data_IF_145364105366
#
_entry.id   IF_145364105366
#
_cell.length_a   1.000
_cell.length_b   1.000
_cell.length_c   1.000
_cell.angle_alpha   90.00
_cell.angle_beta   90.00
_cell.angle_gamma   90.00
#
_symmetry.space_group_name_H-M   'P 1'
#
loop_
_entity.id
_entity.type
_entity.pdbx_description
1 polymer ?
#
# COMPACT_ATOMS: atom_id res chain seq x y z
N UNK A 1 8.96 -14.63 7.86
CA UNK A 1 8.57 -13.31 7.41
C UNK A 1 8.96 -12.27 8.49
N UNK A 2 7.99 -12.41 9.75
CA UNK A 2 7.73 -11.05 10.49
C UNK A 2 8.59 -11.05 11.28
N UNK A 3 8.96 -12.22 11.61
CA UNK A 3 10.71 -12.74 12.88
C UNK A 3 11.64 -12.20 12.32
N UNK A 4 12.00 -12.24 10.63
CA UNK A 4 13.00 -11.64 10.12
C UNK A 4 12.89 -10.31 9.91
N UNK A 5 11.72 -9.30 10.38
CA UNK A 5 11.51 -7.83 10.05
C UNK A 5 11.59 -7.65 11.25
N UNK A 6 11.57 -8.18 12.96
CA UNK A 6 11.77 -8.15 14.12
C UNK A 6 13.12 -7.82 14.67
N UNK A 7 13.75 -9.27 13.75
CA UNK A 7 15.37 -9.46 13.76
C UNK A 7 16.52 -8.30 13.49
N UNK A 8 15.49 -7.67 12.04
CA UNK A 8 16.44 -6.82 11.56
C UNK A 8 16.05 -5.14 12.23
N UNK A 9 14.91 -5.16 12.47
CA UNK A 9 14.28 -3.43 13.36
C UNK A 9 15.46 -3.46 14.62
N UNK A 10 15.22 -4.74 15.04
CA UNK A 10 16.42 -4.80 16.56
C UNK A 10 17.94 -4.83 15.61
N UNK A 11 18.50 -5.00 15.14
CA UNK A 11 19.62 -4.84 14.91
C UNK A 11 20.32 -3.54 14.43
N UNK A 12 19.00 -3.21 13.49
CA UNK A 12 18.85 -1.65 12.61
C UNK A 12 18.74 -0.45 14.46
N UNK A 13 18.02 -0.81 15.75
CA UNK A 13 17.49 0.09 16.41
C UNK A 13 19.30 -0.08 17.47
N UNK A 14 19.88 -1.17 17.67
CA UNK A 14 21.11 -1.59 18.25
C UNK A 14 21.98 -0.55 17.67
N UNK A 15 22.44 -0.66 16.11
CA UNK A 15 23.20 0.14 15.56
C UNK A 15 22.60 1.68 15.50
N UNK A 16 21.53 1.79 15.32
CA UNK A 16 21.29 3.08 15.90
C UNK A 16 21.77 3.51 17.30
N UNK A 17 21.09 2.91 18.26
CA UNK A 17 21.27 3.63 19.98
C UNK A 17 23.18 3.38 20.03
N UNK A 18 24.03 2.58 19.34
CA UNK A 18 24.90 2.63 19.30
C UNK A 18 26.28 4.09 18.90
N UNK A 19 25.67 4.50 17.40
CA UNK A 19 25.90 5.98 16.95
C UNK A 19 25.45 7.08 17.62
N UNK A 20 23.75 6.51 17.74
CA UNK A 20 23.60 8.10 18.61
C UNK A 20 23.11 7.88 20.32
N UNK A 21 23.90 7.74 21.11
CA UNK A 21 23.90 7.92 22.31
C UNK A 21 23.14 8.72 23.24
N UNK A 22 21.87 8.41 23.70
CA UNK A 22 21.21 9.38 24.75
C UNK A 22 22.29 10.32 25.65
N UNK A 23 23.70 10.05 26.36
CA UNK A 23 24.62 11.23 26.66
C UNK A 23 24.41 11.97 25.65
N UNK A 24 24.31 12.03 24.75
CA UNK A 24 24.29 13.51 23.61
C UNK A 24 23.13 14.35 23.83
N UNK A 25 22.14 13.78 24.28
CA UNK A 25 20.89 14.93 24.88
C UNK A 25 21.26 15.70 25.87
N UNK A 26 22.24 15.43 26.57
CA UNK A 26 23.08 16.49 27.66
C UNK A 26 23.84 17.17 27.00
N UNK A 27 23.85 17.71 25.83
CA UNK A 27 24.27 18.87 25.45
C UNK A 27 23.09 19.59 25.21
N UNK A 28 22.58 19.33 25.17
CA UNK A 28 21.30 20.23 24.48
C UNK A 28 20.76 21.18 25.44
N UNK A 29 20.90 20.22 26.87
CA UNK A 29 20.45 21.35 28.05
C UNK A 29 21.61 22.15 28.54
N UNK A 30 22.73 21.90 28.27
CA UNK A 30 24.49 22.85 28.39
C UNK A 30 24.07 24.33 27.09
N UNK A 31 23.48 23.81 25.73
CA UNK A 31 23.02 24.56 24.89
C UNK A 31 22.52 25.38 25.20
N UNK A 32 21.30 24.83 25.72
CA UNK A 32 20.02 26.21 26.08
C UNK A 32 20.26 26.88 27.71
N UNK A 33 21.17 26.61 28.15
CA UNK A 33 22.04 27.25 29.82
C UNK A 33 22.72 28.18 29.05
N UNK A 34 24.01 27.60 28.09
CA UNK A 34 24.84 28.75 27.13
C UNK A 34 23.87 30.22 26.31
N UNK A 35 23.22 29.21 25.48
CA UNK A 35 22.05 30.22 24.63
C UNK A 35 21.60 31.32 25.59
N UNK A 36 20.63 30.46 26.41
CA UNK A 36 19.84 31.40 27.07
C UNK A 36 20.31 32.11 28.91
N UNK A 37 21.80 32.36 29.12
CA UNK A 37 22.28 32.41 29.67
C UNK A 37 22.27 34.05 30.41
N UNK A 38 21.45 34.18 31.61
CA UNK A 38 20.60 35.49 31.64
C UNK A 38 21.94 36.64 32.26
N UNK A 39 21.64 37.76 31.90
CA UNK A 39 22.70 38.78 32.26
C UNK A 39 22.44 38.90 33.36
N UNK A 40 23.61 39.47 34.40
CA UNK A 40 23.75 40.06 35.34
C UNK A 40 23.91 41.71 35.31
N UNK A 41 23.68 42.05 37.04
CA UNK A 41 23.44 43.42 36.95
C UNK A 41 24.99 43.54 37.04
N UNK A 42 25.12 45.31 36.24
CA UNK A 42 26.22 45.19 35.81
C UNK A 42 27.39 44.84 34.38
N UNK A 43 26.62 43.91 34.12
CA UNK A 43 27.21 43.59 32.74
C UNK A 43 26.86 44.49 31.22
N UNK A 44 28.18 44.37 30.69
CA UNK A 44 27.68 45.32 29.90
C UNK A 44 27.00 44.55 28.35
N UNK A 45 26.01 44.78 27.98
CA UNK A 45 24.91 44.24 27.12
C UNK A 45 24.67 44.84 25.72
N UNK A 46 24.51 43.87 24.53
CA UNK A 46 24.41 44.96 23.08
C UNK A 46 23.38 44.23 22.99
N UNK A 47 21.88 44.89 22.31
CA UNK A 47 20.58 44.45 22.23
C UNK A 47 20.31 45.09 20.88
N UNK A 48 19.03 44.63 19.85
CA UNK A 48 18.84 45.11 19.11
C UNK A 48 17.53 45.32 19.50
N UNK A 49 16.54 46.91 19.09
CA UNK A 49 15.30 47.05 19.48
C UNK A 49 14.57 46.50 18.45
N UNK A 50 13.28 46.16 18.73
CA UNK A 50 12.36 45.46 17.30
C UNK A 50 11.54 46.92 17.17
N UNK A 51 11.20 47.88 18.47
CA UNK A 51 10.13 48.74 17.78
C UNK A 51 10.42 49.69 18.59
N UNK A 52 9.48 51.24 18.42
CA UNK A 52 9.67 52.48 18.95
C UNK A 52 10.77 53.31 18.14
N UNK A 53 10.88 53.99 19.07
CA UNK A 53 11.63 55.04 18.23
C UNK A 53 13.66 54.62 18.12
N UNK A 54 13.75 54.03 17.27
CA UNK A 54 15.12 53.69 16.96
C UNK A 54 14.58 52.14 16.66
N UNK A 55 13.14 51.26 15.85
CA UNK A 55 13.52 50.05 15.50
C UNK A 55 14.78 49.62 14.95
N UNK A 56 15.26 48.46 14.68
CA UNK A 56 16.44 47.78 14.45
C UNK A 56 17.72 49.10 14.82
N UNK A 57 17.75 49.75 15.83
CA UNK A 57 18.83 50.01 16.42
C UNK A 57 19.11 49.76 17.30
N UNK A 58 20.84 49.61 17.34
CA UNK A 58 21.51 48.49 18.42
C UNK A 58 21.59 49.73 19.57
N UNK A 59 21.10 49.13 20.85
CA UNK A 59 21.20 49.46 21.84
C UNK A 59 22.30 49.08 22.82
N UNK A 60 23.61 49.86 23.45
CA UNK A 60 24.67 48.91 24.29
C UNK A 60 24.62 49.70 25.33
N UNK A 61 24.82 49.15 26.39
CA UNK A 61 25.02 49.84 28.07
C UNK A 61 25.35 48.55 28.86
N UNK A 62 25.39 49.04 30.16
CA UNK A 62 25.62 48.54 31.07
C UNK A 62 23.91 47.82 31.73
N UNK A 63 23.82 46.90 31.92
CA UNK A 63 22.56 46.25 32.60
C UNK A 63 22.27 46.77 33.89
N UNK A 64 21.55 47.87 34.65
CA UNK A 64 21.76 49.10 35.87
C UNK A 64 19.87 48.43 36.72
N UNK A 65 18.88 47.79 36.23
CA UNK A 65 17.64 47.09 36.51
C UNK A 65 16.67 46.58 35.67
N UNK A 66 16.09 45.92 36.02
CA UNK A 66 14.36 45.63 35.84
C UNK A 66 13.49 45.64 36.22
N UNK A 67 12.41 45.84 35.71
CA UNK A 67 11.16 45.84 36.49
C UNK A 67 10.52 44.77 35.07
N UNK A 68 8.72 44.43 35.95
CA UNK A 68 8.30 43.33 34.95
C UNK A 68 8.11 44.13 33.02
N UNK A 69 7.79 45.44 33.27
CA UNK A 69 7.39 45.86 31.80
C UNK A 69 9.10 46.54 31.58
N UNK A 70 9.99 47.02 31.79
CA UNK A 70 11.03 47.37 31.26
C UNK A 70 12.60 47.08 32.10
N UNK A 71 13.30 47.36 30.66
CA UNK A 71 15.03 46.92 31.33
C UNK A 71 15.46 48.04 31.22
N UNK A 72 16.44 48.33 32.20
CA UNK A 72 17.53 49.76 32.12
C UNK A 72 18.81 49.67 31.99
N UNK A 73 19.32 50.29 30.54
CA UNK A 73 20.45 50.04 30.25
C UNK A 73 21.08 51.50 30.37
N UNK A 74 22.14 51.44 31.14
CA UNK A 74 22.67 52.82 31.52
C UNK A 74 21.44 53.87 32.15
N UNK A 75 21.33 55.07 31.26
CA UNK A 75 20.46 55.68 31.67
C UNK A 75 19.08 55.35 30.67
N UNK A 76 19.13 54.85 30.05
CA UNK A 76 17.51 54.34 29.17
C UNK A 76 16.85 53.28 29.65
N UNK A 77 15.63 53.79 30.03
CA UNK A 77 14.54 52.24 30.04
C UNK A 77 14.36 51.79 28.35
N UNK A 78 14.50 50.50 28.44
CA UNK A 78 13.97 50.11 27.14
C UNK A 78 12.50 49.11 27.69
N UNK A 79 11.23 49.60 26.90
CA UNK A 79 10.06 48.31 26.81
C UNK A 79 10.21 47.08 26.72
N UNK A 80 10.21 46.12 27.37
CA UNK A 80 9.33 44.33 27.44
C UNK A 80 9.40 44.37 25.81
N UNK A 81 8.20 45.11 25.81
CA UNK A 81 7.67 44.89 24.05
C UNK A 81 9.11 45.45 22.76
N UNK A 82 9.93 45.67 23.11
CA UNK A 82 11.00 46.29 21.98
C UNK A 82 11.99 45.22 22.11
N UNK A 83 12.08 44.24 22.95
CA UNK A 83 12.88 43.01 22.76
C UNK A 83 12.26 42.22 21.94
N UNK A 84 13.54 41.24 21.23
CA UNK A 84 13.14 40.42 20.75
C UNK A 84 12.98 38.85 21.92
N UNK A 85 12.29 37.67 21.59
CA UNK A 85 12.35 36.66 22.89
C UNK A 85 13.84 36.34 23.53
N UNK A 86 14.69 36.10 22.78
CA UNK A 86 16.15 35.91 22.91
C UNK A 86 16.58 36.46 23.70
N UNK A 87 16.82 38.03 23.22
CA UNK A 87 17.02 38.96 24.38
C UNK A 87 15.86 39.02 26.00
N UNK A 88 14.76 38.69 25.70
CA UNK A 88 13.76 38.82 26.47
C UNK A 88 13.90 37.85 27.26
N UNK A 89 14.26 36.48 27.17
CA UNK A 89 14.32 35.29 27.58
C UNK A 89 15.91 35.52 28.95
N UNK A 90 17.26 36.42 28.36
CA UNK A 90 18.41 36.85 29.10
C UNK A 90 18.02 37.82 30.31
N UNK A 91 16.92 38.52 30.09
CA UNK A 91 16.46 39.36 31.78
C UNK A 91 15.31 38.54 32.15
N UNK A 92 14.30 37.58 31.53
CA UNK A 92 13.21 37.67 32.07
C UNK A 92 13.00 36.05 32.62
N UNK A 93 13.26 35.49 34.13
CA UNK A 93 12.74 34.38 34.16
C UNK A 93 12.05 33.35 33.60
N UNK A 94 11.01 33.50 33.43
CA UNK A 94 9.36 33.20 33.11
C UNK A 94 9.78 32.92 31.46
N UNK A 95 10.48 33.63 31.29
CA UNK A 95 11.08 33.69 29.93
C UNK A 95 12.16 32.88 29.39
N UNK A 96 12.94 32.95 29.99
CA UNK A 96 13.89 31.80 30.07
C UNK A 96 14.01 30.33 30.38
N UNK A 97 13.01 30.09 30.90
CA UNK A 97 12.79 28.58 31.81
C UNK A 97 11.95 27.95 30.25
N UNK A 98 10.69 29.22 29.85
CA UNK A 98 9.87 28.03 28.64
C UNK A 98 11.35 28.33 27.67
N UNK A 99 11.83 29.12 27.26
CA UNK A 99 12.56 29.01 25.57
C UNK A 99 13.28 28.28 25.96
N UNK A 100 14.42 27.80 27.35
CA UNK A 100 15.16 26.74 27.61
C UNK A 100 14.45 25.49 27.05
N UNK A 101 13.39 25.28 28.01
CA UNK A 101 12.11 24.08 27.63
C UNK A 101 11.89 23.90 26.36
N UNK A 102 11.70 25.08 25.36
CA UNK A 102 11.54 24.68 23.91
C UNK A 102 12.50 24.56 23.51
N UNK A 103 13.32 25.16 23.39
CA UNK A 103 14.99 24.29 22.68
C UNK A 103 15.19 23.02 22.82
N UNK A 104 15.14 22.93 24.09
CA UNK A 104 15.25 21.04 24.25
C UNK A 104 14.40 20.19 23.93
N UNK A 105 13.05 21.06 23.87
CA UNK A 105 12.15 19.53 23.50
C UNK A 105 12.63 19.58 21.99
N UNK A 106 12.75 21.03 21.41
CA UNK A 106 12.94 21.18 19.84
C UNK A 106 14.07 20.39 19.52
N UNK A 107 15.42 20.43 19.97
CA UNK A 107 16.45 19.61 19.19
C UNK A 107 16.37 18.12 19.91
N UNK A 108 15.68 17.57 21.31
CA UNK A 108 15.06 16.35 21.57
C UNK A 108 14.62 15.82 19.90
N UNK A 109 13.35 16.34 19.56
CA UNK A 109 12.48 16.26 18.51
C UNK A 109 13.18 16.11 17.12
N UNK A 110 14.57 16.78 17.00
CA UNK A 110 15.47 16.96 15.66
C UNK A 110 16.10 15.52 15.46
N UNK A 111 16.91 15.00 16.89
CA UNK A 111 17.69 14.23 17.02
C UNK A 111 16.83 13.15 17.08
N UNK A 112 15.99 12.58 17.45
CA UNK A 112 14.90 11.31 17.33
C UNK A 112 14.56 11.73 15.74
N UNK A 113 14.41 12.56 15.28
CA UNK A 113 13.86 12.31 13.91
C UNK A 113 15.44 11.34 12.91
N UNK A 114 16.35 12.18 14.05
CA UNK A 114 18.06 11.67 12.85
C UNK A 114 18.02 10.42 13.48
N UNK A 115 17.64 9.67 14.83
CA UNK A 115 17.46 7.97 14.55
C UNK A 115 16.58 7.43 13.99
N UNK A 116 15.46 7.86 13.96
CA UNK A 116 14.75 7.37 13.30
C UNK A 116 14.75 6.94 11.07
N UNK A 117 15.21 8.44 10.71
CA UNK A 117 15.89 8.36 9.28
C UNK A 117 16.78 7.27 9.31
N UNK A 118 17.33 7.35 10.17
CA UNK A 118 18.43 6.13 10.39
C UNK A 118 18.35 4.89 10.22
N UNK A 119 17.53 4.47 11.26
CA UNK A 119 16.99 3.25 10.96
C UNK A 119 16.26 3.30 9.92
N UNK A 120 15.28 3.70 9.37
CA UNK A 120 14.46 3.43 8.19
C UNK A 120 15.67 3.26 7.08
N UNK A 121 16.76 4.26 6.95
CA UNK A 121 17.76 3.65 5.69
C UNK A 121 18.55 2.40 6.05
N UNK A 122 18.79 2.14 7.36
CA UNK A 122 19.41 0.52 7.89
C UNK A 122 18.08 -0.13 7.39
N UNK A 123 17.00 0.00 7.68
CA UNK A 123 15.82 -1.60 7.19
C UNK A 123 15.79 -1.58 5.88
N UNK A 124 15.86 -0.52 4.72
CA UNK A 124 15.35 0.23 3.59
C UNK A 124 16.60 -0.61 2.91
N UNK A 125 17.81 -0.94 3.21
CA UNK A 125 19.11 -1.80 2.60
C UNK A 125 19.20 -3.42 3.18
N UNK A 126 18.92 -3.87 4.13
CA UNK A 126 18.89 -4.84 5.10
C UNK A 126 17.96 -5.65 4.51
N UNK A 127 16.62 -5.18 4.50
CA UNK A 127 15.32 -5.65 4.72
C UNK A 127 14.90 -6.68 3.41
N UNK A 128 15.53 -5.90 2.47
CA UNK A 128 15.16 -6.91 1.04
C UNK A 128 15.80 -8.18 0.82
N UNK A 129 17.30 -7.70 1.60
CA UNK A 129 18.50 -8.66 1.52
C UNK A 129 18.03 -10.57 2.19
N UNK A 130 17.50 -10.11 3.48
CA UNK A 130 17.27 -10.55 4.09
C UNK A 130 16.23 -11.82 3.99
N UNK A 131 15.38 -11.08 3.35
CA UNK A 131 14.14 -11.05 2.49
C UNK A 131 14.48 -12.39 1.17
N UNK A 132 15.18 -12.12 0.58
CA UNK A 132 16.12 -12.95 -0.63
C UNK A 132 16.91 -13.76 -0.24
N UNK A 133 17.54 -13.56 0.89
CA UNK A 133 18.28 -14.81 1.56
C UNK A 133 17.15 -16.14 2.08
N UNK A 134 16.28 -15.21 2.64
CA UNK A 134 15.17 -16.26 3.03
C UNK A 134 13.82 -17.22 2.50
N UNK A 135 14.20 -16.80 1.24
CA UNK A 135 13.23 -17.43 -0.33
C UNK A 135 11.88 -16.71 -0.01
N UNK A 136 11.84 -15.84 0.12
CA UNK A 136 11.48 -14.93 -0.52
C UNK A 136 11.30 -13.98 -1.60
N UNK A 137 10.24 -13.37 -2.47
CA UNK A 137 10.02 -13.19 -3.74
C UNK A 137 8.94 -11.73 -3.27
N UNK A 138 9.11 -10.70 -4.29
CA UNK A 138 7.96 -9.47 -4.35
C UNK A 138 7.28 -9.89 -5.13
N UNK A 139 5.68 -9.30 -4.22
CA UNK A 139 4.40 -10.17 -4.97
C UNK A 139 4.06 -8.85 -6.53
N UNK A 140 4.27 -9.52 -7.34
CA UNK A 140 4.14 -8.47 -8.98
C UNK A 140 3.13 -8.15 -8.88
N UNK A 141 1.88 -8.61 -8.42
CA UNK A 141 0.08 -8.48 -8.53
C UNK A 141 0.31 -7.36 -7.29
N UNK A 142 1.17 -6.63 -6.23
CA UNK A 142 1.61 -5.32 -5.97
C UNK A 142 1.52 -4.22 -6.44
N UNK A 143 1.03 -2.84 -6.69
CA UNK A 143 2.05 -2.03 -6.96
C UNK A 143 2.52 -1.31 -5.86
N UNK A 144 4.19 -1.15 -6.26
CA UNK A 144 5.01 -0.81 -5.58
C UNK A 144 5.57 -2.02 -5.10
N UNK A 145 5.35 -2.84 -5.28
CA UNK A 145 6.43 -4.67 -5.02
C UNK A 145 7.47 -4.60 -5.68
N UNK A 146 8.57 -4.78 -4.80
CA UNK A 146 9.95 -4.62 -6.12
C UNK A 146 11.05 -5.23 -4.87
N UNK A 147 12.04 -5.60 -5.52
CA UNK A 147 13.18 -6.02 -4.72
C UNK A 147 14.24 -5.39 -4.00
N UNK A 148 13.53 -4.12 -3.74
CA UNK A 148 13.94 -2.65 -3.31
C UNK A 148 13.22 -2.48 -1.68
N UNK A 149 11.86 -2.84 -1.89
CA UNK A 149 10.71 -2.32 -1.31
C UNK A 149 10.92 -3.16 0.31
N UNK A 150 11.30 -2.42 1.51
CA UNK A 150 11.78 -3.11 3.06
C UNK A 150 10.63 -3.27 3.51
N UNK A 151 9.25 -3.25 3.16
CA UNK A 151 8.10 -3.32 3.68
C UNK A 151 7.89 -5.14 3.63
N UNK A 152 7.26 -5.92 4.88
CA UNK A 152 7.16 -7.38 4.47
C UNK A 152 6.07 -7.49 3.86
N UNK A 153 4.92 -7.18 3.71
CA UNK A 153 3.60 -7.22 3.40
C UNK A 153 3.52 -7.08 1.73
N UNK A 154 4.57 -6.59 1.21
CA UNK A 154 4.76 -6.83 -0.45
C UNK A 154 5.86 -8.02 -1.09
N UNK A 155 6.25 -9.23 -0.04
CA UNK A 155 6.79 -9.83 0.37
C UNK A 155 6.26 -11.34 0.48
N UNK A 156 6.49 -12.00 -0.72
CA UNK A 156 5.50 -14.21 -0.76
C UNK A 156 6.75 -14.89 -0.31
N UNK A 157 6.09 -16.01 0.16
CA UNK A 157 7.02 -17.18 -0.07
C UNK A 157 7.41 -17.53 -1.75
N UNK A 158 8.26 -17.91 -2.07
CA UNK A 158 9.17 -18.09 -3.30
C UNK A 158 8.15 -19.70 -3.77
N UNK A 159 7.89 -20.52 -2.83
CA UNK A 159 7.47 -21.38 -2.91
C UNK A 159 5.97 -21.77 -3.60
N UNK A 160 5.21 -20.44 -2.56
CA UNK A 160 3.63 -20.36 -3.04
C UNK A 160 3.40 -20.08 -4.15
N UNK A 161 4.59 -18.67 -4.85
CA UNK A 161 4.92 -18.20 -5.82
C UNK A 161 5.09 -19.36 -6.94
N UNK A 162 5.73 -20.49 -6.99
CA UNK A 162 5.81 -21.29 -8.12
C UNK A 162 4.99 -22.05 -7.78
N UNK A 163 3.97 -22.53 -7.02
CA UNK A 163 2.71 -23.09 -6.60
C UNK A 163 1.03 -22.36 -7.94
N UNK A 164 1.38 -20.94 -7.64
CA UNK A 164 0.38 -19.92 -8.41
C UNK A 164 0.94 -20.75 -9.62
N UNK A 165 2.29 -20.19 -10.13
CA UNK A 165 2.19 -20.17 -11.62
C UNK A 165 2.11 -21.67 -12.05
N UNK A 166 2.62 -22.71 -11.30
CA UNK A 166 1.93 -24.51 -11.78
C UNK A 166 0.62 -24.77 -12.03
N UNK A 167 0.09 -24.06 -10.88
CA UNK A 167 -1.73 -24.69 -11.00
C UNK A 167 -2.20 -23.20 -12.20
N UNK A 168 -1.91 -22.37 -12.17
CA UNK A 168 -2.33 -21.58 -13.42
C UNK A 168 -2.10 -22.71 -14.99
N UNK A 169 -0.46 -22.92 -15.26
CA UNK A 169 -0.36 -23.56 -16.17
C UNK A 169 -0.61 -24.89 -16.51
N UNK A 170 -0.96 -25.31 -15.34
CA UNK A 170 -1.91 -26.35 -15.23
C UNK A 170 -3.21 -26.37 -15.43
N UNK A 171 -3.80 -25.93 -15.05
CA UNK A 171 -5.65 -25.27 -15.62
C UNK A 171 -5.55 -25.11 -17.04
N UNK A 172 -4.43 -24.01 -17.90
CA UNK A 172 -4.23 -24.04 -19.17
C UNK A 172 -4.08 -24.93 -19.86
N UNK A 173 -3.32 -25.60 -19.55
CA UNK A 173 -2.75 -27.43 -19.85
C UNK A 173 -4.15 -28.23 -20.12
N UNK A 174 -5.21 -28.06 -18.82
CA UNK A 174 -5.98 -29.23 -18.85
C UNK A 174 -7.29 -28.30 -20.01
N UNK A 175 -7.16 -27.31 -19.92
CA UNK A 175 -8.76 -26.44 -20.91
C UNK A 175 -8.04 -26.67 -22.26
N UNK A 176 -7.01 -27.27 -22.73
CA UNK A 176 -6.43 -27.42 -24.29
C UNK A 176 -6.49 -29.00 -23.95
N UNK A 177 -5.84 -29.32 -23.48
CA UNK A 177 -5.54 -31.07 -23.86
C UNK A 177 -7.28 -32.05 -23.49
N UNK A 178 -8.36 -31.56 -22.44
CA UNK A 178 -9.31 -31.99 -22.33
C UNK A 178 -10.35 -32.02 -23.25
N UNK A 179 -10.44 -31.17 -24.60
CA UNK A 179 -11.56 -31.52 -25.54
C UNK A 179 -10.57 -32.77 -26.28
N UNK A 180 -9.15 -32.39 -26.77
CA UNK A 180 -8.62 -33.73 -27.23
C UNK A 180 -8.41 -34.95 -26.85
N UNK A 181 -8.41 -35.22 -25.37
CA UNK A 181 -8.40 -36.49 -24.79
C UNK A 181 -9.93 -36.95 -24.82
N UNK A 182 -11.15 -35.94 -24.41
CA UNK A 182 -12.40 -36.48 -24.42
C UNK A 182 -13.02 -36.54 -25.80
N UNK A 183 -12.36 -36.16 -27.10
CA UNK A 183 -12.41 -36.86 -28.55
C UNK A 183 -11.88 -38.49 -28.46
N UNK A 184 -10.87 -38.28 -28.00
CA UNK A 184 -9.47 -39.50 -28.00
C UNK A 184 -10.70 -40.99 -27.05
N UNK A 185 -11.12 -40.40 -26.73
CA UNK A 185 -11.63 -41.39 -25.22
C UNK A 185 -13.39 -41.61 -24.86
N UNK A 186 -13.60 -40.76 -25.70
CA UNK A 186 -15.57 -40.77 -25.91
C UNK A 186 -16.07 -40.78 -27.32
N UNK A 187 -15.32 -40.15 -27.87
CA UNK A 187 -16.08 -39.68 -29.66
C UNK A 187 -15.07 -40.76 -30.41
N UNK A 188 -14.17 -41.35 -30.21
CA UNK A 188 -12.82 -42.31 -31.31
C UNK A 188 -12.73 -43.64 -30.30
N UNK A 189 -13.56 -44.11 -29.80
CA UNK A 189 -13.55 -45.27 -28.95
C UNK A 189 -14.83 -46.28 -29.77
N UNK A 190 -14.91 -47.34 -30.13
CA UNK A 190 -16.03 -48.20 -30.45
C UNK A 190 -16.10 -48.94 -29.10
N UNK A 191 -17.41 -49.36 -28.80
CA UNK A 191 -18.80 -47.96 -29.47
C UNK A 191 -17.91 -46.96 -28.75
N UNK A 192 -18.71 -45.61 -29.36
CA UNK A 192 -18.25 -44.33 -29.16
C UNK A 192 -19.39 -44.21 -28.00
N UNK A 193 -19.03 -43.07 -27.30
CA UNK A 193 -19.92 -42.73 -25.97
C UNK A 193 -20.38 -41.45 -26.59
N UNK A 194 -21.39 -40.89 -26.10
CA UNK A 194 -22.55 -39.55 -26.18
C UNK A 194 -22.71 -39.23 -25.18
N UNK A 195 -22.88 -38.19 -25.17
CA UNK A 195 -23.63 -37.10 -24.44
C UNK A 195 -24.96 -36.97 -23.89
N UNK A 196 -25.89 -37.78 -23.04
CA UNK A 196 -26.88 -37.38 -23.63
C UNK A 196 -27.81 -37.79 -22.48
N UNK A 197 -28.84 -37.00 -22.04
CA UNK A 197 -29.89 -37.55 -21.14
C UNK A 197 -29.95 -38.72 -20.31
N UNK A 198 -30.01 -38.85 -19.38
CA UNK A 198 -30.02 -40.01 -18.81
C UNK A 198 -31.68 -40.57 -17.92
N UNK A 199 -32.01 -41.65 -17.79
CA UNK A 199 -33.61 -41.76 -17.34
C UNK A 199 -33.83 -40.76 -16.63
N UNK A 200 -33.05 -39.96 -15.91
CA UNK A 200 -33.83 -38.72 -14.63
C UNK A 200 -33.18 -37.35 -15.18
N UNK A 201 -33.36 -36.69 -16.59
CA UNK A 201 -32.96 -36.40 -17.36
C UNK A 201 -31.32 -35.29 -17.30
N UNK A 202 -30.57 -36.13 -16.59
CA UNK A 202 -29.42 -35.56 -16.61
C UNK A 202 -28.52 -35.85 -17.77
N UNK A 203 -27.27 -34.92 -18.09
CA UNK A 203 -26.14 -35.26 -18.87
C UNK A 203 -25.35 -36.11 -18.57
N UNK A 204 -25.31 -36.90 -19.06
CA UNK A 204 -23.75 -38.16 -18.59
C UNK A 204 -23.79 -38.50 -19.89
N UNK A 205 -21.93 -39.25 -20.25
CA UNK A 205 -21.26 -39.49 -21.08
C UNK A 205 -21.56 -41.44 -21.18
N UNK A 206 -23.03 -41.47 -22.32
CA UNK A 206 -22.90 -43.13 -22.42
C UNK A 206 -22.42 -43.40 -23.70
N UNK A 207 -22.59 -44.89 -23.55
CA UNK A 207 -22.17 -45.67 -25.29
C UNK A 207 -23.55 -45.26 -25.71
N UNK A 208 -23.45 -44.78 -27.44
CA UNK A 208 -24.47 -44.39 -27.72
C UNK A 208 -25.63 -45.52 -27.87
N UNK A 209 -25.28 -47.09 -28.06
CA UNK A 209 -26.26 -48.04 -28.03
C UNK A 209 -27.51 -47.70 -26.63
N UNK A 210 -26.81 -47.56 -25.37
CA UNK A 210 -27.44 -46.92 -24.77
C UNK A 210 -28.74 -45.34 -24.46
N UNK A 211 -27.81 -44.66 -25.22
CA UNK A 211 -28.37 -43.36 -25.97
C UNK A 211 -29.47 -43.34 -26.37
N UNK A 212 -29.92 -44.53 -27.53
CA UNK A 212 -30.34 -44.46 -28.44
C UNK A 212 -31.69 -45.59 -27.49
N UNK A 213 -31.21 -46.54 -26.99
CA UNK A 213 -32.29 -46.88 -26.43
C UNK A 213 -32.89 -45.80 -25.37
N UNK A 214 -32.69 -44.95 -24.78
CA UNK A 214 -33.07 -44.33 -23.51
C UNK A 214 -33.87 -43.35 -24.38
N UNK A 215 -33.51 -42.39 -25.43
CA UNK A 215 -34.17 -41.66 -26.69
C UNK A 215 -35.38 -42.41 -26.95
N UNK A 216 -35.21 -43.51 -27.77
CA UNK A 216 -36.59 -44.24 -28.21
C UNK A 216 -37.81 -44.66 -27.26
N UNK A 217 -37.15 -45.32 -25.77
CA UNK A 217 -38.01 -45.48 -25.22
C UNK A 217 -38.94 -44.40 -24.42
N UNK A 218 -38.04 -42.85 -24.68
CA UNK A 218 -38.84 -41.76 -24.15
C UNK A 218 -39.78 -41.45 -25.46
N UNK A 219 -39.14 -41.53 -26.55
CA UNK A 219 -40.22 -41.32 -28.12
C UNK A 219 -41.60 -42.00 -27.63
N UNK A 220 -40.95 -43.43 -27.64
CA UNK A 220 -42.54 -44.20 -27.04
C UNK A 220 -43.50 -43.89 -26.28
N UNK A 221 -42.77 -43.47 -25.28
CA UNK A 221 -43.33 -43.07 -23.56
C UNK A 221 -44.50 -41.87 -23.96
N UNK A 222 -43.95 -41.27 -25.23
CA UNK A 222 -44.32 -39.60 -25.62
C UNK A 222 -45.23 -39.77 -26.28
N UNK A 223 -45.76 -40.71 -27.03
CA UNK A 223 -46.65 -41.37 -28.33
C UNK A 223 -47.44 -42.14 -27.86
N UNK A 224 -48.29 -42.67 -27.10
CA UNK A 224 -48.95 -43.84 -26.96
C UNK A 224 -50.05 -44.47 -27.58
N UNK A 225 -50.45 -43.51 -28.68
CA UNK A 225 -51.67 -43.86 -29.29
C UNK A 225 -51.47 -43.69 -31.23
N UNK A 226 -50.27 -43.91 -31.80
CA UNK A 226 -50.07 -44.14 -33.07
C UNK A 226 -51.16 -45.16 -33.58
N UNK A 227 -52.48 -45.13 -33.81
CA UNK A 227 -53.00 -46.01 -34.79
C UNK A 227 -52.32 -46.23 -36.01
N UNK A 228 -52.20 -47.91 -36.38
CA UNK A 228 -51.31 -48.64 -37.34
C UNK A 228 -52.06 -48.18 -38.71
N UNK A 229 -53.00 -47.00 -39.25
CA UNK A 229 -53.58 -47.23 -40.10
C UNK A 229 -53.73 -45.61 -41.06
N UNK A 230 -52.62 -44.86 -41.42
CA UNK A 230 -53.06 -44.54 -43.20
C UNK A 230 -52.13 -44.98 -44.13
N UNK A 231 -52.33 -44.95 -45.35
CA UNK A 231 -51.97 -45.46 -45.94
C UNK A 231 -51.08 -44.62 -47.26
N UNK A 232 -50.44 -44.65 -47.99
CA UNK A 232 -49.47 -43.61 -48.76
C UNK A 232 -50.31 -43.36 -49.93
N UNK A 233 -50.60 -42.12 -50.35
CA UNK A 233 -50.86 -40.73 -51.51
C UNK A 233 -49.51 -40.75 -52.05
N UNK A 234 -49.14 -40.88 -53.43
CA UNK A 234 -48.03 -40.78 -54.30
C UNK A 234 -48.03 -39.50 -55.00
N UNK A 235 -47.99 -38.19 -54.32
CA UNK A 235 -47.36 -37.32 -55.22
C UNK A 235 -47.67 -35.66 -55.00
N UNK A 236 -47.09 -34.97 -54.68
CA UNK A 236 -46.98 -33.41 -55.65
C UNK A 236 -45.88 -32.81 -55.55
N UNK A 237 -45.19 -31.69 -56.08
CA UNK A 237 -44.11 -31.18 -55.81
C UNK A 237 -43.76 -29.85 -55.69
N UNK A 238 -42.91 -28.96 -55.19
CA UNK A 238 -42.56 -27.13 -55.10
C UNK A 238 -42.87 -26.72 -56.32
N UNK A 239 -42.43 -25.63 -56.61
CA UNK A 239 -42.50 -24.09 -55.43
C UNK A 239 -44.27 -23.74 -55.48
N UNK A 240 -43.74 -21.63 -55.48
CA UNK A 240 -42.78 -21.04 -55.10
C UNK A 240 -43.34 -19.63 -54.55
N UNK A 241 -42.61 -18.70 -54.08
CA UNK A 241 -43.17 -17.11 -53.92
C UNK A 241 -42.61 -17.31 -52.46
N UNK A 242 -42.45 -16.08 -51.86
CA UNK A 242 -41.81 -14.62 -52.17
C UNK A 242 -41.21 -13.68 -51.32
N UNK A 243 -40.10 -12.73 -51.93
CA UNK A 243 -39.43 -11.49 -50.80
C UNK A 243 -40.77 -10.59 -50.69
N UNK A 244 -40.59 -9.16 -50.24
CA UNK A 244 -38.62 -8.65 -49.97
C UNK A 244 -38.89 -7.68 -48.53
N UNK A 245 -37.66 -7.27 -48.07
CA UNK A 245 -37.63 -5.74 -47.51
C UNK A 245 -37.27 -5.27 -46.11
N UNK A 246 -36.52 -4.83 -45.71
CA UNK A 246 -36.85 -4.10 -44.25
C UNK A 246 -35.71 -2.76 -43.95
N UNK A 247 -34.19 -2.83 -44.07
CA UNK A 247 -33.65 -1.35 -44.18
C UNK A 247 -33.21 -1.43 -42.23
N UNK A 248 -32.61 -0.31 -41.48
CA UNK A 248 -30.99 -0.31 -41.72
C UNK A 248 -31.13 0.64 -40.22
N UNK A 249 -29.63 0.76 -39.33
CA UNK A 249 -28.83 1.48 -39.05
C UNK A 249 -29.48 1.68 -37.73
N UNK A 250 -28.37 2.23 -36.62
CA UNK A 250 -26.91 2.36 -36.67
C UNK A 250 -26.14 2.37 -35.02
N UNK A 251 -24.83 2.45 -35.35
CA UNK A 251 -24.08 2.42 -33.95
C UNK A 251 -24.76 3.67 -32.90
N UNK A 252 -23.98 4.01 -31.86
CA UNK A 252 -22.79 4.10 -31.35
C UNK A 252 -21.91 2.95 -30.24
N UNK A 253 -20.40 3.57 -29.61
CA UNK A 253 -19.83 2.93 -28.71
C UNK A 253 -19.52 3.34 -27.45
N UNK A 254 -18.90 3.57 -26.85
CA UNK A 254 -18.27 2.83 -25.84
C UNK A 254 -18.19 3.63 -24.59
N UNK A 255 -18.57 3.13 -23.41
CA UNK A 255 -18.04 4.10 -21.70
C UNK A 255 -18.10 2.74 -20.79
N UNK A 256 -16.81 2.57 -20.18
CA UNK A 256 -16.16 2.69 -19.29
C UNK A 256 -14.82 1.89 -19.72
#
# INVERSE_FOLDING_TARGET
>A
IIEISQEVDRESHEKATKKFPDSYRKTFEKDADEIYKMYKKNEKVSITLREGYGANTLAEGYFRNMDSERVQLNSRYIPRSDLDELTEARFYPDVNEKQKAEYIRKENEKYDSKIENYIYELNRLEMPKRFLEANFVPEIDKEGASIKTGKYEFWKEKKLVYQQVYDGLRRILREKITPEITKQVFEQNDPPYVRALNENDEEEWMPQSVADQIKAEKEQAANPNGDPNMMMDPGMMMPPNGMPQGRPNPRPMPNR
#
